data_IF_674866811595
#
_entry.id   IF_674866811595
#
_cell.length_a   1.000
_cell.length_b   1.000
_cell.length_c   1.000
_cell.angle_alpha   90.00
_cell.angle_beta   90.00
_cell.angle_gamma   90.00
#
_symmetry.space_group_name_H-M   'P 1'
#
loop_
_entity.id
_entity.type
_entity.pdbx_description
1 polymer ?
#
# COMPACT_ATOMS: atom_id res chain seq x y z
N UNK A 1 -6.50 -24.86 9.68
CA UNK A 1 -4.90 -23.61 9.52
C UNK A 1 -5.68 -22.05 9.17
N UNK A 2 -5.54 -21.32 10.07
CA UNK A 2 -5.91 -20.16 10.00
C UNK A 2 -4.98 -19.08 9.29
N UNK A 3 -5.43 -18.85 7.86
CA UNK A 3 -4.23 -18.12 7.03
C UNK A 3 -3.95 -16.70 7.51
N UNK A 4 -2.39 -16.95 8.13
CA UNK A 4 -1.62 -16.15 8.56
C UNK A 4 -1.65 -14.78 7.58
N UNK A 5 -2.44 -13.53 8.00
CA UNK A 5 -2.50 -12.64 7.01
C UNK A 5 -1.32 -11.77 7.10
N UNK A 6 -1.12 -11.69 5.19
CA UNK A 6 0.18 -11.38 5.39
C UNK A 6 -0.11 -9.92 5.10
N UNK A 7 0.55 -9.09 5.79
CA UNK A 7 0.45 -7.97 5.62
C UNK A 7 1.44 -7.51 4.36
N UNK A 8 1.42 -6.25 3.68
CA UNK A 8 1.89 -5.87 2.59
C UNK A 8 2.64 -4.62 2.62
N UNK A 9 3.95 -4.27 2.44
CA UNK A 9 4.41 -3.06 2.98
C UNK A 9 5.53 -2.11 1.71
N UNK A 10 4.85 -0.79 1.61
CA UNK A 10 5.33 -0.09 0.34
C UNK A 10 6.14 1.08 0.71
N UNK A 11 7.31 1.16 0.68
CA UNK A 11 8.10 2.65 1.16
C UNK A 11 7.73 3.46 -0.20
N UNK A 12 7.05 5.01 0.79
CA UNK A 12 6.70 5.94 -0.18
C UNK A 12 7.33 7.38 -0.16
N UNK A 13 7.54 7.87 -0.88
CA UNK A 13 7.65 8.91 -0.69
C UNK A 13 6.95 10.48 -0.81
N UNK A 14 6.93 11.25 0.12
CA UNK A 14 5.89 11.96 0.53
C UNK A 14 6.43 13.89 -0.37
N UNK A 15 5.09 14.77 -0.34
CA UNK A 15 5.66 16.00 -1.04
C UNK A 15 6.51 16.34 -0.65
N UNK A 16 7.11 16.12 1.29
CA UNK A 16 8.04 16.86 1.36
C UNK A 16 9.75 16.55 1.47
N UNK A 17 9.81 15.40 0.60
CA UNK A 17 10.93 14.87 0.43
C UNK A 17 10.84 13.44 1.62
N UNK A 18 10.15 13.06 2.53
CA UNK A 18 10.45 12.35 3.58
C UNK A 18 10.08 10.98 2.96
N UNK A 19 10.56 9.91 3.38
CA UNK A 19 10.20 8.51 2.97
C UNK A 19 9.81 8.21 4.05
N UNK A 20 8.94 6.83 3.80
CA UNK A 20 8.07 6.23 4.83
C UNK A 20 7.80 4.82 4.55
N UNK A 21 7.82 4.10 5.22
CA UNK A 21 6.78 2.82 4.83
C UNK A 21 5.51 2.76 5.49
N UNK A 22 4.73 2.50 4.78
CA UNK A 22 3.45 2.57 4.73
C UNK A 22 2.60 0.65 4.38
N UNK A 23 2.12 0.74 5.35
CA UNK A 23 1.15 -0.42 5.39
C UNK A 23 -0.44 -0.70 4.35
N UNK A 24 -0.07 -1.31 3.01
CA UNK A 24 -1.49 -1.08 2.34
C UNK A 24 -2.53 -1.59 2.82
N UNK A 25 -3.83 -0.73 2.69
CA UNK A 25 -5.05 -1.35 3.08
C UNK A 25 -5.42 -2.38 2.91
N UNK A 26 -6.57 -3.09 3.34
CA UNK A 26 -6.87 -4.47 3.33
C UNK A 26 -7.73 -4.31 1.49
N UNK A 27 -7.89 -3.27 1.06
CA UNK A 27 -8.50 -3.28 -0.29
C UNK A 27 -7.72 -3.48 -1.34
N UNK A 28 -6.61 -2.43 -1.42
CA UNK A 28 -5.59 -2.60 -2.45
C UNK A 28 -4.90 -3.82 -2.20
N UNK A 29 -4.34 -4.41 -0.83
CA UNK A 29 -4.16 -5.59 -0.61
C UNK A 29 -5.00 -6.95 -1.77
N UNK A 30 -5.99 -7.12 -1.85
CA UNK A 30 -7.09 -7.96 -1.86
C UNK A 30 -6.49 -7.95 -4.09
N UNK A 31 -6.75 -6.48 -4.56
CA UNK A 31 -6.61 -5.89 -5.89
C UNK A 31 -4.57 -7.10 -6.14
N UNK A 32 -4.14 -6.44 -4.95
CA UNK A 32 -2.55 -6.89 -5.38
C UNK A 32 -2.56 -8.66 -5.60
N UNK A 33 -2.87 -9.00 -4.84
CA UNK A 33 -3.30 -10.63 -4.33
C UNK A 33 -3.66 -11.55 -5.60
N UNK A 34 -5.13 -11.04 -6.23
CA UNK A 34 -5.63 -10.99 -7.65
C UNK A 34 -4.95 -11.08 -8.74
N UNK A 35 -3.97 -10.18 -8.86
CA UNK A 35 -3.05 -9.68 -10.17
C UNK A 35 -2.12 -10.88 -9.48
N UNK A 36 -1.24 -11.73 -8.75
CA UNK A 36 -0.16 -12.34 -8.27
C UNK A 36 -0.88 -13.78 -8.50
N UNK A 37 -2.19 -13.77 -7.89
CA UNK A 37 -2.70 -15.26 -7.82
C UNK A 37 -3.52 -15.55 -9.09
N UNK A 38 -4.37 -14.52 -9.67
CA UNK A 38 -5.15 -14.75 -11.37
C UNK A 38 -5.05 -14.66 -11.99
N UNK A 39 -3.86 -13.99 -12.25
CA UNK A 39 -2.86 -12.96 -13.43
C UNK A 39 -1.83 -13.94 -13.82
N UNK A 40 -1.41 -14.89 -12.67
CA UNK A 40 -0.14 -15.37 -12.47
C UNK A 40 1.15 -14.33 -12.83
N UNK A 41 0.90 -13.05 -12.23
CA UNK A 41 1.74 -12.06 -12.66
C UNK A 41 2.76 -12.09 -11.36
N UNK A 42 3.93 -12.46 -11.95
CA UNK A 42 5.51 -12.88 -11.29
C UNK A 42 5.56 -11.11 -10.80
N UNK A 43 5.66 -10.16 -11.15
CA UNK A 43 5.94 -8.77 -10.71
C UNK A 43 4.95 -7.60 -10.15
N UNK A 44 3.55 -8.52 -10.14
CA UNK A 44 2.59 -7.63 -9.19
C UNK A 44 3.12 -6.82 -8.30
N UNK A 45 4.69 -6.75 -7.51
CA UNK A 45 5.11 -5.89 -6.64
C UNK A 45 5.35 -4.54 -7.39
N UNK A 46 6.03 -4.91 -8.48
CA UNK A 46 6.89 -3.99 -9.35
C UNK A 46 5.33 -2.59 -10.31
N UNK A 47 4.34 -2.91 -10.24
CA UNK A 47 3.25 -2.52 -10.84
C UNK A 47 2.70 -1.34 -9.61
N UNK A 48 2.95 -1.34 -8.72
CA UNK A 48 2.70 -0.43 -7.24
C UNK A 48 3.97 0.68 -7.90
N UNK A 49 5.02 0.42 -8.21
CA UNK A 49 6.30 1.85 -8.41
C UNK A 49 6.51 2.44 -8.65
N UNK A 50 6.06 3.65 -9.02
CA UNK A 50 5.86 4.82 -9.40
C UNK A 50 4.48 5.28 -9.13
N UNK A 51 3.94 4.81 -8.50
CA UNK A 51 2.59 4.94 -8.43
C UNK A 51 2.27 5.87 -7.20
N UNK A 52 0.84 7.03 -7.47
CA UNK A 52 0.35 7.50 -6.60
C UNK A 52 -0.46 7.20 -5.83
N UNK A 53 -0.02 6.75 -4.38
CA UNK A 53 -1.27 6.50 -3.11
C UNK A 53 -1.82 7.70 -2.03
N UNK A 54 -2.83 7.30 -1.50
CA UNK A 54 -3.28 8.05 -0.70
C UNK A 54 -2.93 7.31 0.12
N UNK A 55 -1.76 8.34 1.46
CA UNK A 55 -1.52 8.05 2.37
C UNK A 55 -2.53 8.48 3.97
N UNK A 56 -1.92 7.89 4.62
CA UNK A 56 -2.79 8.22 6.04
C UNK A 56 -1.52 8.74 7.15
N UNK A 57 -1.29 10.04 7.18
CA UNK A 57 -0.08 11.06 8.11
C UNK A 57 -0.38 11.16 9.83
N UNK A 58 -1.50 10.67 10.03
CA UNK A 58 -1.89 10.23 11.37
C UNK A 58 -2.75 9.29 11.75
N UNK A 59 -2.76 8.70 13.03
CA UNK A 59 -3.73 7.63 13.23
C UNK A 59 -4.88 7.65 12.79
N UNK A 60 -5.38 7.10 12.55
CA UNK A 60 -7.05 6.90 12.85
C UNK A 60 -7.95 7.12 13.91
N UNK A 61 -8.75 8.03 13.51
CA UNK A 61 -9.56 8.58 14.88
C UNK A 61 -10.91 8.77 14.59
N UNK A 62 -12.23 8.01 14.97
CA UNK A 62 -13.20 7.85 14.39
C UNK A 62 -13.55 7.83 12.93
N UNK A 63 -12.56 7.10 12.50
CA UNK A 63 -13.02 6.79 10.93
C UNK A 63 -12.00 7.50 9.89
N UNK A 64 -11.12 8.63 10.75
CA UNK A 64 -10.98 9.92 10.31
C UNK A 64 -9.50 10.12 10.46
N UNK A 65 -8.42 10.46 9.04
CA UNK A 65 -7.01 10.60 9.58
C UNK A 65 -6.52 11.66 8.21
N UNK A 66 -5.55 12.49 8.55
CA UNK A 66 -5.03 13.46 7.42
C UNK A 66 -4.30 12.72 6.32
N UNK A 67 -4.94 12.67 5.21
CA UNK A 67 -4.57 12.22 4.65
C UNK A 67 -3.91 12.97 3.44
N UNK A 68 -2.27 12.43 2.85
CA UNK A 68 -2.04 13.09 2.04
C UNK A 68 -1.79 12.20 0.68
N UNK A 69 -1.57 12.46 -0.44
CA UNK A 69 -0.74 12.06 -1.36
C UNK A 69 1.08 11.37 -1.48
N UNK A 70 1.11 9.94 -1.68
CA UNK A 70 2.94 10.19 -1.78
C UNK A 70 2.96 8.56 -2.88
N UNK A 71 4.56 9.09 -3.30
CA UNK A 71 4.65 8.26 -4.24
C UNK A 71 5.66 6.89 -4.01
N UNK A 72 5.27 5.83 -4.71
CA UNK A 72 5.51 4.52 -4.41
C UNK A 72 6.86 4.47 -4.87
N UNK A 73 8.16 4.15 -3.89
CA UNK A 73 9.56 3.80 -4.38
C UNK A 73 10.01 2.75 -4.26
#
# INVERSE_FOLDING_TARGET
MAKRHQYLWCLVELPNGKRKWYCISKVLRKALLWEKNYLHNRYWRNTLIGSYLNVARTRYHHDRAIITVGRVI
#
